data_IF_418990285753
#
_entry.id   IF_418990285753
#
_cell.length_a   1.000
_cell.length_b   1.000
_cell.length_c   1.000
_cell.angle_alpha   90.00
_cell.angle_beta   90.00
_cell.angle_gamma   90.00
#
_symmetry.space_group_name_H-M   'P 1'
#
loop_
_entity.id
_entity.type
_entity.pdbx_description
1 polymer ?
#
# COMPACT_ATOMS: atom_id res chain seq x y z
N UNK A 1 13.29 11.39 20.03
CA UNK A 1 14.08 10.65 19.38
C UNK A 1 13.81 9.00 19.85
N UNK A 2 13.11 8.12 18.82
CA UNK A 2 12.55 6.98 18.94
C UNK A 2 13.30 5.93 18.68
N UNK A 3 13.49 4.34 19.37
CA UNK A 3 13.77 3.29 19.29
C UNK A 3 12.75 2.50 19.20
N UNK A 4 13.08 1.92 17.87
CA UNK A 4 12.02 0.54 17.55
C UNK A 4 13.09 -0.60 16.97
N UNK A 5 12.21 -1.68 18.17
CA UNK A 5 13.52 -3.11 17.75
C UNK A 5 12.63 -3.91 17.81
N UNK A 6 12.77 -4.62 16.27
CA UNK A 6 11.90 -5.84 15.63
C UNK A 6 12.47 -6.98 15.79
N UNK A 7 12.00 -8.04 17.49
CA UNK A 7 12.08 -8.84 18.59
C UNK A 7 11.24 -10.18 18.21
N UNK A 8 11.72 -11.15 17.94
CA UNK A 8 10.85 -12.42 18.81
C UNK A 8 12.27 -13.61 19.14
N UNK A 9 12.20 -14.70 18.44
CA UNK A 9 12.58 -16.10 19.00
C UNK A 9 14.44 -15.45 19.73
N UNK A 10 15.36 -14.61 19.65
CA UNK A 10 16.15 -14.98 19.84
C UNK A 10 16.44 -14.10 21.35
N UNK A 11 15.67 -13.45 22.13
CA UNK A 11 16.01 -12.81 23.63
C UNK A 11 14.47 -12.72 23.72
N UNK A 12 13.90 -13.10 24.86
CA UNK A 12 12.14 -12.56 25.46
C UNK A 12 12.30 -10.97 25.67
N UNK A 13 11.37 -10.62 25.04
CA UNK A 13 10.53 -9.72 25.71
C UNK A 13 11.17 -8.92 26.60
N UNK A 14 10.38 -9.88 27.98
CA UNK A 14 10.51 -9.00 29.04
C UNK A 14 12.21 -9.04 29.99
N UNK A 15 12.98 -9.29 28.93
CA UNK A 15 14.62 -9.88 29.19
C UNK A 15 15.04 -8.59 28.27
N UNK A 16 14.79 -8.37 27.18
CA UNK A 16 14.90 -7.14 26.27
C UNK A 16 14.56 -5.91 26.81
N UNK A 17 13.63 -5.73 27.58
CA UNK A 17 13.22 -4.45 28.27
C UNK A 17 14.17 -4.17 29.40
N UNK A 18 14.99 -4.97 30.19
CA UNK A 18 16.03 -4.47 31.18
C UNK A 18 17.19 -4.18 30.22
N UNK A 19 17.41 -4.25 29.32
CA UNK A 19 18.34 -3.58 28.66
C UNK A 19 18.41 -2.21 27.66
N UNK A 20 17.06 -2.37 27.22
CA UNK A 20 16.70 -0.96 26.47
C UNK A 20 15.34 -0.69 26.59
N UNK A 21 14.48 0.37 27.02
CA UNK A 21 13.67 1.33 26.71
C UNK A 21 13.05 1.52 25.68
N UNK A 22 12.32 1.05 24.75
CA UNK A 22 12.08 0.93 23.75
C UNK A 22 10.69 0.33 23.14
N UNK A 23 10.30 0.99 22.04
CA UNK A 23 9.01 0.59 21.29
C UNK A 23 9.97 -0.95 20.32
N UNK A 24 9.14 -2.25 21.14
CA UNK A 24 9.39 -3.36 20.99
C UNK A 24 8.06 -3.73 19.86
N UNK A 25 8.57 -4.16 18.70
CA UNK A 25 8.18 -4.44 17.07
C UNK A 25 8.08 -6.25 17.21
N UNK A 26 7.56 -6.80 16.53
CA UNK A 26 7.32 -8.10 16.47
C UNK A 26 8.47 -8.72 15.26
N UNK A 27 8.66 -9.74 15.10
CA UNK A 27 10.35 -10.00 14.45
C UNK A 27 9.39 -9.34 12.82
N UNK A 28 10.64 -8.85 12.06
CA UNK A 28 10.61 -7.77 10.68
C UNK A 28 9.92 -8.69 9.65
N UNK A 29 8.83 -8.01 8.94
CA UNK A 29 8.91 -9.13 7.61
C UNK A 29 8.54 -7.79 6.11
N UNK A 30 8.21 -8.51 5.58
CA UNK A 30 8.45 -7.72 4.05
C UNK A 30 7.40 -6.08 4.35
N UNK A 31 7.92 -4.92 4.21
CA UNK A 31 6.45 -4.10 4.21
C UNK A 31 6.92 -3.51 5.68
N UNK A 32 7.38 -4.13 6.76
CA UNK A 32 7.47 -3.37 8.26
C UNK A 32 8.31 -2.34 7.92
N UNK A 33 9.19 -1.84 7.64
CA UNK A 33 10.30 -1.18 7.50
C UNK A 33 9.83 -0.05 6.92
N UNK A 34 9.21 -0.61 5.65
CA UNK A 34 8.37 0.69 5.09
C UNK A 34 7.39 1.63 5.61
N UNK A 35 6.30 0.71 6.23
CA UNK A 35 5.20 1.08 6.62
C UNK A 35 5.30 1.76 8.07
N UNK A 36 6.65 1.63 9.00
CA UNK A 36 7.27 2.11 10.17
C UNK A 36 7.96 3.45 9.60
N UNK A 37 8.60 3.16 9.18
CA UNK A 37 9.43 4.93 8.08
C UNK A 37 8.09 5.90 8.00
N UNK A 38 6.75 5.31 7.70
CA UNK A 38 6.17 6.59 6.43
C UNK A 38 5.12 6.87 7.45
N UNK A 39 4.56 5.88 8.58
CA UNK A 39 3.76 6.12 9.60
C UNK A 39 4.54 7.00 10.88
N UNK A 40 5.62 6.36 11.94
CA UNK A 40 6.09 6.59 12.99
C UNK A 40 7.18 6.95 12.88
N UNK A 41 8.22 6.30 12.50
CA UNK A 41 9.55 6.58 12.32
C UNK A 41 10.09 8.40 11.92
N UNK A 42 10.37 8.92 12.29
CA UNK A 42 11.39 10.31 11.73
C UNK A 42 12.54 10.15 11.70
N UNK A 43 13.36 11.40 10.78
CA UNK A 43 15.24 11.36 10.87
C UNK A 43 15.67 11.29 12.61
N UNK A 44 17.02 10.98 12.34
CA UNK A 44 17.46 10.77 13.80
C UNK A 44 16.93 9.89 14.87
N UNK A 45 15.61 8.93 14.41
CA UNK A 45 15.07 7.77 14.99
C UNK A 45 15.76 6.62 14.68
N UNK A 46 15.85 5.90 15.47
CA UNK A 46 16.77 4.90 15.84
C UNK A 46 15.73 3.15 15.05
N UNK A 47 16.37 2.35 14.17
CA UNK A 47 15.66 1.23 13.85
C UNK A 47 16.14 0.03 14.43
N UNK A 48 16.24 -1.22 14.93
CA UNK A 48 17.19 -2.05 15.41
C UNK A 48 16.37 -3.75 14.54
N UNK A 49 16.81 -4.37 13.70
CA UNK A 49 16.81 -5.35 13.50
C UNK A 49 17.65 -6.81 14.01
N UNK A 50 16.79 -7.56 15.47
CA UNK A 50 17.56 -8.73 15.62
C UNK A 50 16.65 -10.09 14.99
N UNK A 51 14.94 -10.06 14.73
CA UNK A 51 14.46 -10.74 13.95
C UNK A 51 13.76 -10.55 13.05
N UNK A 52 13.23 -11.61 12.33
CA UNK A 52 12.94 -11.74 10.87
C UNK A 52 12.20 -12.95 10.48
N UNK A 53 11.20 -13.08 9.87
CA UNK A 53 10.37 -14.10 9.50
C UNK A 53 10.49 -14.38 8.09
N UNK A 54 11.04 -15.90 8.20
CA UNK A 54 10.93 -16.48 6.89
C UNK A 54 10.19 -17.29 6.29
N UNK A 55 9.93 -17.94 5.45
CA UNK A 55 9.16 -18.92 4.32
C UNK A 55 7.57 -18.17 4.20
N UNK A 56 6.67 -18.20 5.21
CA UNK A 56 5.37 -17.78 5.65
C UNK A 56 5.05 -16.44 4.87
N UNK A 57 5.99 -15.85 4.95
CA UNK A 57 5.50 -14.40 4.50
C UNK A 57 7.43 -13.84 4.11
N UNK A 58 7.73 -13.67 2.87
CA UNK A 58 8.99 -12.45 2.38
C UNK A 58 9.60 -12.11 3.61
N UNK A 59 10.86 -11.82 3.72
CA UNK A 59 11.61 -11.48 4.82
C UNK A 59 11.51 -9.86 4.08
N UNK A 60 12.31 -8.92 5.17
CA UNK A 60 12.39 -7.97 4.81
C UNK A 60 13.68 -7.84 4.09
N UNK A 61 13.37 -6.81 2.62
CA UNK A 61 13.93 -6.38 1.90
C UNK A 61 14.71 -5.29 2.36
N UNK A 62 15.83 -5.31 1.66
CA UNK A 62 17.44 -4.43 1.26
C UNK A 62 16.88 -3.39 1.21
N UNK A 63 16.00 -3.26 0.37
CA UNK A 63 14.98 -1.29 -0.03
C UNK A 63 15.12 -0.85 1.00
N UNK A 64 14.37 -1.47 1.52
CA UNK A 64 13.18 -1.07 2.84
C UNK A 64 14.45 -0.81 3.87
N UNK A 65 15.51 -1.35 4.18
CA UNK A 65 16.65 -0.51 5.29
C UNK A 65 17.58 0.50 4.18
N UNK A 66 17.29 0.71 2.82
CA UNK A 66 17.59 1.05 1.89
C UNK A 66 17.30 2.86 2.28
N UNK A 67 15.60 2.44 2.20
CA UNK A 67 15.07 3.91 2.37
C UNK A 67 14.78 4.13 3.63
N UNK A 68 14.76 3.58 4.69
CA UNK A 68 14.85 4.39 6.22
C UNK A 68 16.13 4.67 6.79
N UNK A 69 17.40 4.67 5.61
CA UNK A 69 18.64 5.34 5.85
C UNK A 69 18.49 6.44 5.02
N UNK A 70 18.06 6.02 3.52
CA UNK A 70 17.80 7.67 2.89
C UNK A 70 17.17 8.72 3.42
N UNK A 71 15.92 8.56 4.47
CA UNK A 71 14.81 9.36 5.41
C UNK A 71 15.56 9.41 6.51
N UNK A 72 17.04 9.52 6.95
CA UNK A 72 17.67 10.07 8.02
C UNK A 72 17.27 9.43 9.14
N UNK A 73 17.20 8.26 8.80
CA UNK A 73 17.05 7.16 10.25
C UNK A 73 17.99 6.13 10.04
N UNK A 74 18.54 5.86 11.55
CA UNK A 74 19.65 5.28 11.60
C UNK A 74 19.05 3.60 12.02
N UNK A 75 19.91 2.38 11.13
CA UNK A 75 19.17 1.49 10.87
C UNK A 75 20.32 0.43 11.61
N UNK A 76 20.35 -0.60 12.95
CA UNK A 76 21.25 -1.41 13.10
C UNK A 76 20.74 -2.70 12.95
N UNK A 77 21.53 -3.82 12.78
CA UNK A 77 21.00 -5.20 13.10
C UNK A 77 21.99 -5.90 13.90
N UNK A 78 21.70 -7.25 14.67
CA UNK A 78 22.47 -8.40 15.05
C UNK A 78 21.58 -9.52 15.43
N UNK A 79 22.61 -10.52 15.92
CA UNK A 79 22.02 -12.21 16.03
C UNK A 79 21.01 -12.33 15.00
N UNK A 80 19.69 -12.77 13.96
CA UNK A 80 19.56 -13.41 13.19
C UNK A 80 19.33 -13.36 12.19
N UNK A 81 18.47 -12.22 11.60
CA UNK A 81 18.10 -11.86 10.15
C UNK A 81 18.45 -10.68 9.97
N UNK A 82 18.51 -9.77 11.21
CA UNK A 82 19.71 -8.36 11.04
C UNK A 82 20.73 -8.66 11.09
N UNK A 83 21.66 -9.74 11.88
CA UNK A 83 23.02 -9.41 11.23
C UNK A 83 23.39 -9.78 9.99
N UNK A 84 22.65 -10.55 9.32
CA UNK A 84 22.30 -10.89 7.62
C UNK A 84 22.56 -9.73 6.87
N UNK A 85 21.68 -8.92 7.24
CA UNK A 85 21.20 -7.37 6.83
C UNK A 85 22.06 -6.42 6.60
N UNK A 86 22.83 -6.35 8.01
CA UNK A 86 23.90 -5.56 8.38
C UNK A 86 24.89 -5.86 7.83
N UNK A 87 25.21 -7.12 7.67
CA UNK A 87 26.56 -7.41 7.02
C UNK A 87 26.58 -7.32 5.57
N UNK A 88 24.97 -7.77 5.31
CA UNK A 88 25.08 -7.18 3.15
C UNK A 88 24.97 -5.24 3.13
N UNK A 89 24.23 -4.26 4.16
CA UNK A 89 24.29 -3.11 3.99
C UNK A 89 25.03 -2.40 4.94
N UNK A 90 26.31 -2.57 5.33
CA UNK A 90 27.54 -2.19 5.85
C UNK A 90 27.72 -1.09 5.02
N UNK A 91 28.00 -1.26 3.80
CA UNK A 91 28.59 -0.13 2.92
C UNK A 91 27.55 0.71 2.41
N UNK A 92 26.40 0.85 3.38
CA UNK A 92 25.41 1.59 2.66
C UNK A 92 24.85 2.65 3.99
N UNK A 93 25.79 2.40 5.08
CA UNK A 93 25.70 3.15 6.22
C UNK A 93 24.69 2.10 7.90
N UNK A 94 24.01 0.72 7.15
CA UNK A 94 23.51 -0.16 8.41
C UNK A 94 24.51 -0.26 9.52
N UNK A 95 24.18 -0.35 10.31
CA UNK A 95 25.79 -0.78 11.53
C UNK A 95 25.28 -2.40 12.22
N UNK A 96 26.55 -2.88 11.82
CA UNK A 96 26.46 -4.41 12.65
C UNK A 96 26.61 -4.35 14.34
N UNK A 97 25.95 -5.47 14.80
CA UNK A 97 26.58 -5.50 16.29
C UNK A 97 26.47 -6.88 16.57
N UNK A 98 27.55 -7.39 17.29
CA UNK A 98 27.66 -8.98 17.96
C UNK A 98 28.38 -9.90 16.99
N UNK A 99 28.75 -10.89 17.17
CA UNK A 99 29.68 -12.03 16.69
C UNK A 99 29.26 -12.93 15.55
N UNK A 100 27.94 -12.60 15.55
CA UNK A 100 27.17 -13.59 14.36
C UNK A 100 27.06 -12.38 13.00
N UNK A 101 27.15 -10.83 13.13
CA UNK A 101 27.22 -9.75 12.36
C UNK A 101 28.54 -9.99 11.54
N UNK A 102 29.87 -10.06 12.84
CA UNK A 102 30.83 -9.87 12.70
C UNK A 102 31.29 -10.90 11.34
N UNK A 103 30.82 -12.30 12.08
CA UNK A 103 31.21 -13.89 10.84
C UNK A 103 30.47 -13.85 9.51
N UNK A 104 29.09 -13.05 9.63
CA UNK A 104 28.73 -12.61 8.15
C UNK A 104 29.36 -11.81 7.17
N UNK A 105 29.94 -10.60 7.95
CA UNK A 105 30.79 -9.74 7.27
C UNK A 105 32.34 -10.40 6.76
N UNK A 106 32.74 -11.35 7.88
CA UNK A 106 34.07 -11.84 7.40
C UNK A 106 33.76 -13.06 6.64
N UNK A 107 32.65 -13.27 5.83
CA UNK A 107 32.78 -14.68 5.41
C UNK A 107 33.17 -15.86 6.08
N UNK A 108 32.98 -16.11 6.97
CA UNK A 108 33.52 -17.27 8.45
C UNK A 108 31.60 -17.86 7.69
N UNK A 109 30.78 -17.24 7.72
CA UNK A 109 29.07 -17.23 7.96
C UNK A 109 28.79 -16.97 6.34
N UNK A 110 28.01 -18.11 5.31
CA UNK A 110 27.72 -17.42 4.59
C UNK A 110 26.03 -18.50 4.21
N UNK A 111 25.58 -18.67 4.72
CA UNK A 111 24.39 -19.88 4.97
C UNK A 111 23.05 -19.11 5.38
N UNK A 112 21.99 -18.34 4.65
CA UNK A 112 21.12 -18.25 5.45
C UNK A 112 21.12 -19.08 6.45
N UNK A 113 20.64 -20.73 6.52
CA UNK A 113 19.89 -20.99 7.54
C UNK A 113 20.86 -21.14 8.65
N UNK A 114 22.06 -20.75 8.87
CA UNK A 114 23.02 -20.36 9.96
C UNK A 114 22.24 -19.95 11.59
N UNK A 115 21.18 -19.22 10.74
CA UNK A 115 20.42 -17.99 11.79
C UNK A 115 19.01 -18.35 11.84
N UNK A 116 18.68 -19.34 11.10
CA UNK A 116 17.54 -19.89 11.16
C UNK A 116 16.44 -20.37 12.01
N UNK A 117 15.59 -20.34 12.65
CA UNK A 117 14.77 -21.03 13.52
C UNK A 117 13.45 -21.31 13.48
N UNK A 118 12.72 -22.12 13.75
CA UNK A 118 11.41 -22.31 13.96
C UNK A 118 11.13 -22.09 15.09
N UNK A 119 9.97 -20.92 15.57
CA UNK A 119 9.49 -19.99 16.17
C UNK A 119 7.92 -20.72 16.28
N UNK A 120 7.13 -20.19 17.94
CA UNK A 120 5.91 -20.46 17.63
C UNK A 120 5.08 -18.96 17.43
N UNK A 121 3.96 -19.18 17.30
CA UNK A 121 3.03 -17.96 17.06
C UNK A 121 3.36 -17.00 18.16
N UNK A 122 2.84 -15.92 17.38
CA UNK A 122 2.73 -14.63 18.83
C UNK A 122 2.11 -14.91 19.73
N UNK A 123 1.19 -15.37 19.72
CA UNK A 123 0.31 -15.57 21.12
C UNK A 123 1.06 -16.35 22.14
N UNK A 124 2.60 -17.19 21.83
CA UNK A 124 3.09 -18.02 22.17
C UNK A 124 4.35 -17.12 22.47
N UNK A 125 4.62 -16.02 21.95
CA UNK A 125 5.68 -15.14 22.49
C UNK A 125 6.81 -15.56 21.81
N UNK A 126 6.81 -15.74 20.48
CA UNK A 126 7.98 -16.15 19.65
C UNK A 126 8.52 -17.13 19.57
N UNK A 127 8.73 -18.10 20.95
CA UNK A 127 8.92 -19.55 21.88
C UNK A 127 10.10 -19.88 20.93
N UNK A 128 11.55 -19.90 20.73
CA UNK A 128 11.89 -20.75 19.29
C UNK A 128 11.67 -22.68 19.64
N UNK A 129 10.87 -23.14 18.79
CA UNK A 129 11.01 -24.53 18.51
C UNK A 129 12.52 -25.13 17.77
N UNK A 130 12.99 -24.50 17.42
CA UNK A 130 14.42 -25.18 17.05
C UNK A 130 15.72 -24.62 17.35
N UNK A 131 17.06 -24.43 17.61
CA UNK A 131 17.84 -24.23 17.83
C UNK A 131 19.05 -23.36 16.67
N UNK A 132 19.29 -22.68 16.37
CA UNK A 132 20.61 -21.99 15.23
C UNK A 132 21.69 -23.03 15.31
N UNK A 133 22.14 -22.67 14.19
CA UNK A 133 23.20 -23.34 13.93
C UNK A 133 24.20 -22.58 14.37
N UNK A 134 24.56 -21.43 14.40
CA UNK A 134 25.40 -20.72 15.19
C UNK A 134 25.57 -20.70 16.48
N UNK A 135 24.28 -20.95 17.46
CA UNK A 135 24.62 -21.05 18.64
C UNK A 135 24.64 -22.53 19.27
N UNK A 136 24.66 -23.33 17.91
CA UNK A 136 25.29 -24.48 18.25
C UNK A 136 26.84 -24.91 18.20
N UNK A 137 27.06 -24.07 17.10
CA UNK A 137 28.91 -23.95 16.68
C UNK A 137 29.25 -23.10 18.25
N UNK A 138 28.86 -21.59 18.87
CA UNK A 138 29.05 -21.33 19.83
C UNK A 138 29.32 -21.99 21.43
N UNK A 139 28.38 -23.37 21.50
CA UNK A 139 27.95 -24.04 22.39
C UNK A 139 29.59 -24.99 22.51
N UNK A 140 29.26 -25.51 21.10
CA UNK A 140 30.66 -26.50 20.65
C UNK A 140 32.06 -25.70 21.06
N UNK A 141 32.43 -24.55 20.37
CA UNK A 141 33.53 -23.63 20.77
C UNK A 141 33.67 -24.07 22.04
N UNK A 142 33.02 -23.20 23.33
CA UNK A 142 32.94 -23.30 24.64
C UNK A 142 33.17 -24.54 25.18
N UNK A 143 32.86 -25.37 24.35
CA UNK A 143 32.93 -27.05 25.18
C UNK A 143 34.91 -27.51 25.14
N UNK A 144 35.42 -26.90 23.52
CA UNK A 144 36.33 -27.13 23.07
C UNK A 144 37.59 -26.37 23.75
N UNK A 145 37.13 -24.52 24.36
CA UNK A 145 37.57 -23.97 25.03
C UNK A 145 37.43 -24.60 26.68
N UNK A 146 37.02 -25.12 27.23
CA UNK A 146 37.11 -25.72 28.47
C UNK A 146 37.37 -27.02 28.56
N UNK A 147 38.67 -27.63 27.42
CA UNK A 147 38.96 -28.86 27.04
C UNK A 147 37.71 -30.29 27.32
N UNK A 148 36.79 -29.59 27.16
CA UNK A 148 35.99 -31.19 27.28
C UNK A 148 35.71 -31.85 25.58
N UNK A 149 36.18 -30.90 25.01
CA UNK A 149 35.71 -31.53 23.02
C UNK A 149 37.26 -31.58 22.61
N UNK A 150 37.79 -32.17 22.06
CA UNK A 150 38.99 -32.48 20.91
C UNK A 150 38.59 -31.57 19.96
N UNK A 151 39.44 -30.56 18.98
CA UNK A 151 38.84 -30.22 17.75
C UNK A 151 37.86 -30.79 16.63
N UNK A 152 38.50 -32.73 16.28
CA UNK A 152 37.65 -33.75 15.48
C UNK A 152 36.28 -33.77 16.12
N UNK A 153 35.61 -33.78 17.73
CA UNK A 153 34.65 -34.25 18.31
C UNK A 153 33.81 -33.07 17.82
N UNK A 154 34.16 -31.82 18.34
CA UNK A 154 33.42 -30.56 17.52
C UNK A 154 33.00 -30.23 16.66
N UNK A 155 33.86 -30.93 15.83
CA UNK A 155 34.19 -30.28 14.15
C UNK A 155 32.27 -31.96 13.72
N UNK A 156 33.01 -32.53 14.21
CA UNK A 156 31.92 -33.80 13.44
C UNK A 156 30.23 -33.18 14.28
N UNK A 157 30.28 -33.01 15.79
CA UNK A 157 29.12 -32.50 16.11
C UNK A 157 28.65 -31.30 15.20
N UNK A 158 29.39 -30.99 15.09
CA UNK A 158 28.70 -29.61 14.29
C UNK A 158 28.25 -30.12 12.71
N UNK A 159 29.22 -30.86 12.29
CA UNK A 159 28.72 -31.28 10.41
C UNK A 159 27.49 -31.61 10.57
N UNK A 160 27.26 -33.27 11.92
CA UNK A 160 25.91 -33.82 12.10
C UNK A 160 24.34 -32.50 12.63
N UNK A 161 24.96 -31.91 13.46
CA UNK A 161 23.58 -30.47 13.41
C UNK A 161 23.54 -29.95 12.11
N UNK A 162 24.40 -29.51 11.06
CA UNK A 162 24.25 -28.80 9.61
C UNK A 162 23.71 -29.64 8.59
N UNK A 163 23.86 -31.72 9.01
CA UNK A 163 23.31 -32.21 7.77
C UNK A 163 21.88 -32.15 8.35
N UNK A 164 21.14 -31.46 9.27
CA UNK A 164 19.62 -31.60 9.30
C UNK A 164 19.33 -30.44 8.82
N UNK A 165 18.02 -30.43 8.34
CA UNK A 165 17.43 -29.17 8.12
C UNK A 165 17.35 -28.21 9.46
N UNK A 166 16.86 -27.02 9.46
CA UNK A 166 16.74 -26.09 10.09
C UNK A 166 15.71 -26.30 11.56
N UNK A 167 14.28 -26.56 10.76
CA UNK A 167 13.55 -26.98 11.45
C UNK A 167 13.47 -28.39 12.35
N UNK A 168 14.55 -29.20 12.39
CA UNK A 168 14.87 -30.54 12.70
C UNK A 168 16.31 -30.42 14.09
N UNK A 169 16.96 -29.16 14.10
CA UNK A 169 17.96 -28.84 14.66
C UNK A 169 17.33 -28.76 16.14
N UNK A 170 18.07 -29.41 17.37
CA UNK A 170 17.72 -29.13 18.90
C UNK A 170 18.84 -28.90 19.51
N UNK A 171 18.73 -28.62 20.89
CA UNK A 171 19.68 -29.31 21.80
C UNK A 171 19.75 -30.50 22.34
N UNK A 172 18.34 -31.59 21.87
CA UNK A 172 18.03 -32.47 22.14
C UNK A 172 18.95 -33.72 21.17
N UNK A 173 18.75 -33.26 20.29
CA UNK A 173 19.54 -33.83 18.90
C UNK A 173 20.98 -33.53 19.06
N UNK A 174 21.69 -32.49 19.24
CA UNK A 174 22.92 -32.39 19.90
C UNK A 174 23.42 -33.57 20.92
N UNK A 175 22.45 -33.92 22.00
CA UNK A 175 22.61 -34.25 23.17
C UNK A 175 22.65 -36.11 22.35
N UNK A 176 21.68 -36.32 21.54
CA UNK A 176 21.55 -37.79 20.91
C UNK A 176 22.62 -38.04 20.42
N UNK A 177 23.70 -36.73 19.39
CA UNK A 177 24.56 -37.10 18.60
C UNK A 177 25.53 -37.29 19.44
N UNK A 178 26.37 -36.40 20.60
CA UNK A 178 26.88 -36.78 22.00
C UNK A 178 27.16 -38.09 22.67
N UNK A 179 25.73 -38.91 22.59
CA UNK A 179 25.82 -39.65 23.12
C UNK A 179 25.88 -40.96 21.84
N UNK A 180 25.65 -40.96 21.04
CA UNK A 180 26.23 -41.79 19.77
C UNK A 180 27.20 -41.72 19.85
N UNK A 181 27.96 -40.81 19.23
CA UNK A 181 29.17 -40.60 19.33
C UNK A 181 30.56 -41.19 20.80
N UNK A 182 29.62 -41.57 21.61
CA UNK A 182 30.25 -41.48 22.93
C UNK A 182 31.50 -40.68 24.14
N UNK A 183 30.82 -39.37 23.77
CA UNK A 183 31.61 -37.98 24.13
C UNK A 183 31.96 -38.48 25.39
N UNK A 184 30.92 -38.77 26.23
CA UNK A 184 30.92 -39.17 27.21
C UNK A 184 30.34 -38.70 28.11
N UNK A 185 30.13 -38.56 29.73
CA UNK A 185 29.06 -37.91 30.44
C UNK A 185 29.40 -36.38 30.75
N UNK A 186 30.20 -36.03 31.23
CA UNK A 186 30.84 -34.85 31.39
C UNK A 186 30.65 -33.83 30.41
N UNK A 187 30.77 -34.06 28.90
CA UNK A 187 30.26 -33.37 27.48
C UNK A 187 28.78 -33.25 28.01
N UNK A 188 28.12 -34.62 27.98
CA UNK A 188 26.76 -34.48 28.20
C UNK A 188 25.80 -33.47 29.02
N UNK A 189 26.45 -33.55 30.21
CA UNK A 189 25.98 -32.48 31.34
C UNK A 189 26.65 -31.27 31.23
N UNK A 190 27.67 -30.99 30.42
CA UNK A 190 27.91 -29.33 29.71
C UNK A 190 27.44 -28.95 28.69
N UNK A 191 26.88 -29.71 27.70
CA UNK A 191 25.68 -29.69 26.52
C UNK A 191 24.22 -29.12 27.61
N UNK A 192 23.66 -29.99 28.73
CA UNK A 192 22.61 -29.76 29.12
C UNK A 192 22.48 -28.58 30.11
N UNK A 193 23.35 -28.11 30.53
CA UNK A 193 23.63 -26.50 31.54
C UNK A 193 24.07 -25.56 30.51
N UNK A 194 24.51 -25.39 29.41
CA UNK A 194 25.38 -24.59 28.80
C UNK A 194 23.74 -24.16 27.78
N UNK A 195 23.47 -25.17 27.08
CA UNK A 195 22.06 -25.04 26.32
C UNK A 195 20.55 -24.27 27.42
N UNK A 196 20.47 -24.19 28.66
CA UNK A 196 19.73 -23.35 29.34
C UNK A 196 20.38 -22.08 29.60
N UNK A 197 21.73 -21.87 29.02
CA UNK A 197 22.15 -20.16 29.81
C UNK A 197 21.71 -19.28 27.94
N UNK A 198 21.77 -18.37 28.21
CA UNK A 198 21.87 -17.04 26.84
C UNK A 198 22.91 -17.91 26.04
N UNK A 199 22.23 -18.42 24.90
CA UNK A 199 22.92 -19.06 23.64
C UNK A 199 23.53 -17.39 22.67
N UNK A 200 24.61 -18.16 21.42
CA UNK A 200 24.92 -16.93 20.86
C UNK A 200 23.80 -15.54 20.41
N UNK A 201 22.65 -16.10 19.96
CA UNK A 201 21.60 -15.06 19.34
C UNK A 201 21.27 -14.47 20.32
N UNK A 202 21.34 -14.65 21.87
CA UNK A 202 20.48 -13.88 23.08
C UNK A 202 21.81 -12.73 23.01
N UNK A 203 22.97 -13.03 23.44
CA UNK A 203 24.36 -12.47 23.92
C UNK A 203 24.11 -11.20 22.49
N UNK A 204 24.33 -11.87 21.15
CA UNK A 204 24.10 -10.84 19.85
C UNK A 204 23.15 -9.63 20.16
N UNK A 205 21.77 -10.12 20.77
CA UNK A 205 20.71 -9.28 20.95
C UNK A 205 20.99 -8.04 22.03
N UNK A 206 21.48 -8.92 23.15
CA UNK A 206 21.84 -8.23 24.16
C UNK A 206 22.95 -7.30 24.14
N UNK A 207 23.64 -7.52 23.23
CA UNK A 207 25.12 -6.49 23.08
C UNK A 207 24.75 -5.37 22.24
N UNK A 208 23.86 -5.75 21.05
CA UNK A 208 22.85 -4.25 20.48
C UNK A 208 22.03 -3.13 21.37
N UNK A 209 21.84 -3.92 22.17
CA UNK A 209 20.19 -3.19 23.22
C UNK A 209 21.00 -2.43 24.03
N UNK A 210 21.95 -2.74 24.74
CA UNK A 210 23.43 -1.82 25.46
C UNK A 210 23.97 -1.17 24.92
N UNK A 211 24.18 -1.14 23.37
CA UNK A 211 24.88 -0.39 22.29
C UNK A 211 24.05 1.01 21.97
N UNK A 212 22.60 0.21 21.55
CA UNK A 212 21.68 1.63 21.63
C UNK A 212 21.24 2.13 22.91
N UNK A 213 21.14 1.72 23.73
CA UNK A 213 21.03 2.14 25.10
C UNK A 213 22.06 3.75 25.65
N UNK A 214 23.33 3.18 25.24
CA UNK A 214 24.58 3.75 25.07
C UNK A 214 24.27 5.01 24.13
N UNK A 215 23.82 4.53 23.04
CA UNK A 215 23.61 6.26 21.76
C UNK A 215 23.21 7.14 21.73
N UNK A 216 21.33 6.83 22.28
CA UNK A 216 20.34 7.06 22.95
C UNK A 216 20.86 8.23 23.82
N UNK A 217 21.66 8.01 24.78
CA UNK A 217 22.11 8.59 25.75
C UNK A 217 22.68 10.12 24.81
N UNK A 218 22.91 10.53 23.95
CA UNK A 218 23.68 11.42 22.98
C UNK A 218 22.76 12.00 21.91
N UNK A 219 22.91 13.20 22.07
CA UNK A 219 21.89 13.98 20.98
C UNK A 219 22.65 13.39 19.55
N UNK A 220 21.85 12.71 18.69
CA UNK A 220 22.06 11.52 17.13
C UNK A 220 21.19 12.82 16.17
N UNK A 221 22.07 13.12 15.50
CA UNK A 221 21.94 14.00 14.22
C UNK A 221 20.92 12.78 13.08
N UNK A 222 20.57 13.39 12.25
CA UNK A 222 19.64 12.37 11.40
C UNK A 222 21.05 11.50 10.80
N UNK A 223 21.30 10.58 10.34
CA UNK A 223 21.51 9.76 9.30
C UNK A 223 21.98 10.45 7.92
N UNK A 224 22.65 10.69 7.76
CA UNK A 224 23.09 11.36 6.02
C UNK A 224 23.32 9.96 5.19
N UNK A 225 22.39 9.51 4.48
CA UNK A 225 22.98 8.72 3.50
C UNK A 225 23.74 9.12 2.04
N UNK A 226 24.54 8.11 1.88
CA UNK A 226 25.69 9.00 0.41
C UNK A 226 25.13 8.11 -0.43
N UNK A 227 23.90 7.63 -0.82
CA UNK A 227 23.49 6.91 -1.79
C UNK A 227 21.93 7.74 -2.08
N UNK A 228 21.40 7.32 -3.56
CA UNK A 228 20.17 7.51 -3.76
C UNK A 228 19.32 6.41 -3.86
N UNK A 229 18.30 6.17 -3.07
CA UNK A 229 17.43 5.17 -3.27
C UNK A 229 16.76 4.85 -4.91
N UNK A 230 17.50 4.09 -5.81
CA UNK A 230 16.54 3.48 -6.81
C UNK A 230 14.85 3.23 -7.00
N UNK A 231 13.88 4.23 -7.33
CA UNK A 231 12.82 3.60 -7.69
C UNK A 231 12.26 2.71 -8.33
N UNK A 232 13.04 1.20 -7.89
CA UNK A 232 12.84 0.03 -8.79
C UNK A 232 11.05 -0.30 -8.84
N UNK A 233 10.91 -1.03 -10.27
CA UNK A 233 9.13 -1.67 -10.06
C UNK A 233 9.09 -2.34 -8.92
N UNK A 234 9.66 -3.31 -8.41
CA UNK A 234 9.16 -3.75 -6.92
C UNK A 234 9.44 -2.87 -5.82
N UNK A 235 10.36 -2.13 -6.03
CA UNK A 235 9.97 -1.21 -4.85
C UNK A 235 8.83 -0.02 -4.95
N UNK A 236 8.50 0.35 -6.10
CA UNK A 236 7.25 0.40 -5.98
C UNK A 236 5.94 -0.02 -5.71
N UNK A 237 5.96 -1.13 -6.27
CA UNK A 237 5.20 -2.12 -6.32
C UNK A 237 5.08 -2.45 -4.53
N UNK A 238 5.57 -2.52 -3.61
CA UNK A 238 5.62 -2.47 -2.57
C UNK A 238 5.15 -1.28 -2.22
N UNK A 239 5.70 0.17 -2.11
CA UNK A 239 5.09 1.07 -1.23
C UNK A 239 3.88 1.32 -2.17
N UNK A 240 3.29 0.74 -2.97
CA UNK A 240 2.00 1.11 -3.31
C UNK A 240 1.32 -0.02 -3.05
N UNK A 241 1.70 -1.42 -2.04
CA UNK A 241 0.92 -2.36 -2.00
C UNK A 241 0.59 -1.82 -0.25
N UNK A 242 1.60 -1.50 0.13
CA UNK A 242 1.42 -0.82 1.73
C UNK A 242 0.60 0.59 1.98
N UNK A 243 -0.27 1.05 0.90
CA UNK A 243 -0.53 2.57 1.09
C UNK A 243 -1.60 2.57 1.55
N UNK A 244 -2.47 1.58 1.06
CA UNK A 244 -3.81 1.37 1.90
C UNK A 244 -3.87 1.04 3.25
N UNK A 245 -2.78 -0.24 3.88
CA UNK A 245 -2.57 -0.22 4.68
C UNK A 245 -2.25 0.65 6.16
N UNK A 246 -1.75 1.77 5.35
CA UNK A 246 -1.51 2.80 5.84
C UNK A 246 -2.26 3.93 6.35
N UNK A 247 -3.23 4.17 5.33
CA UNK A 247 -4.66 4.71 5.43
C UNK A 247 -5.53 4.00 6.37
N UNK A 248 -5.67 2.57 6.01
CA UNK A 248 -6.47 2.48 6.91
C UNK A 248 -6.29 2.26 8.67
N UNK A 249 -4.59 1.94 8.73
CA UNK A 249 -4.64 1.98 9.98
C UNK A 249 -4.50 3.61 11.09
N UNK A 250 -4.60 4.64 10.24
CA UNK A 250 -5.12 6.02 10.57
C UNK A 250 -6.70 5.84 10.87
N UNK A 251 -7.59 4.98 10.03
CA UNK A 251 -8.79 4.77 10.28
C UNK A 251 -9.05 4.15 10.96
N UNK A 252 -7.90 3.07 11.96
CA UNK A 252 -8.72 2.29 12.92
C UNK A 252 -8.96 0.76 12.43
N UNK A 253 -8.69 0.50 10.91
CA UNK A 253 -9.02 -0.73 10.88
C UNK A 253 -8.23 -1.05 10.17
N UNK A 254 -7.59 -2.39 10.06
CA UNK A 254 -6.70 -2.95 9.58
C UNK A 254 -7.40 -4.01 7.95
N UNK A 255 -7.15 -4.18 7.29
CA UNK A 255 -7.63 -4.50 5.97
C UNK A 255 -8.01 -6.25 6.70
N UNK A 256 -9.21 -6.80 6.79
CA UNK A 256 -9.34 -7.95 6.82
C UNK A 256 -8.63 -9.34 6.49
N UNK A 257 -8.42 -10.65 6.89
CA UNK A 257 -7.71 -10.99 5.84
C UNK A 257 -9.05 -12.15 4.61
N UNK A 258 -10.35 -11.21 4.89
CA UNK A 258 -11.37 -11.61 3.91
C UNK A 258 -10.66 -10.63 2.90
N UNK A 259 -10.75 -9.28 2.93
CA UNK A 259 -10.54 -8.84 1.56
C UNK A 259 -9.21 -9.60 0.84
N UNK A 260 -7.65 -9.88 0.96
CA UNK A 260 -6.75 -10.41 0.31
C UNK A 260 -7.55 -11.13 -0.19
N UNK A 261 -8.10 -12.49 0.48
CA UNK A 261 -8.43 -13.54 -0.27
C UNK A 261 -9.54 -13.07 -1.81
N UNK A 262 -10.30 -12.43 -1.20
CA UNK A 262 -11.18 -11.93 -2.43
C UNK A 262 -9.92 -11.10 -3.33
N UNK A 263 -9.39 -10.33 -3.13
CA UNK A 263 -8.35 -9.72 -4.37
C UNK A 263 -7.63 -10.73 -5.05
N UNK A 264 -7.22 -11.80 -4.26
CA UNK A 264 -6.76 -12.75 -4.94
C UNK A 264 -8.03 -13.55 -6.06
N UNK A 265 -8.84 -14.14 -5.66
CA UNK A 265 -9.87 -14.65 -5.96
C UNK A 265 -10.46 -13.61 -7.76
N UNK A 266 -10.80 -12.39 -7.27
CA UNK A 266 -10.96 -11.31 -8.45
C UNK A 266 -10.10 -11.60 -9.69
N UNK A 267 -8.39 -11.64 -8.94
CA UNK A 267 -7.61 -10.97 -10.23
C UNK A 267 -7.46 -12.90 -10.56
N UNK A 268 -7.43 -14.28 -10.34
CA UNK A 268 -7.37 -15.25 -10.58
C UNK A 268 -8.86 -15.33 -11.46
N UNK A 269 -10.07 -14.87 -11.03
CA UNK A 269 -11.10 -16.05 -11.51
C UNK A 269 -12.14 -14.90 -12.34
N UNK A 270 -12.30 -13.40 -11.87
CA UNK A 270 -13.32 -13.01 -12.58
C UNK A 270 -13.29 -12.24 -13.98
N UNK A 271 -14.61 -13.27 -14.51
CA UNK A 271 -14.87 -13.07 -16.12
C UNK A 271 -14.34 -11.83 -17.02
N UNK A 272 -14.50 -10.51 -16.03
CA UNK A 272 -14.41 -8.89 -16.10
C UNK A 272 -13.42 -8.54 -15.55
N UNK A 273 -11.75 -9.41 -15.12
CA UNK A 273 -11.00 -9.03 -14.68
C UNK A 273 -10.01 -7.79 -15.17
N UNK A 274 -9.90 -7.76 -16.65
CA UNK A 274 -9.47 -6.95 -17.74
C UNK A 274 -10.26 -5.54 -17.25
N UNK A 275 -11.58 -5.31 -16.90
CA UNK A 275 -11.93 -3.86 -17.22
C UNK A 275 -11.69 -3.62 -15.64
N UNK A 276 -12.14 -4.27 -14.77
CA UNK A 276 -11.80 -4.17 -13.11
C UNK A 276 -10.53 -3.62 -13.03
N UNK A 277 -9.01 -4.43 -13.78
CA UNK A 277 -7.73 -4.09 -13.34
C UNK A 277 -7.67 -2.66 -14.10
N UNK A 278 -8.60 -1.86 -15.39
CA UNK A 278 -8.49 -0.76 -16.20
C UNK A 278 -8.87 0.79 -15.53
N UNK A 279 -10.22 -0.17 -14.64
CA UNK A 279 -10.74 0.98 -13.53
C UNK A 279 -9.43 1.02 -12.39
N UNK A 280 -8.88 -0.19 -12.10
CA UNK A 280 -8.63 0.39 -10.67
C UNK A 280 -7.20 0.71 -11.22
N UNK A 281 -6.72 0.93 -12.17
CA UNK A 281 -5.28 1.53 -12.68
C UNK A 281 -5.57 2.91 -12.67
N UNK A 282 -7.15 3.36 -13.27
CA UNK A 282 -7.34 4.80 -13.40
C UNK A 282 -7.60 5.06 -12.22
N UNK A 283 -8.19 4.64 -11.23
CA UNK A 283 -8.09 5.19 -10.16
C UNK A 283 -6.80 5.26 -9.33
N UNK A 284 -6.17 4.25 -9.34
CA UNK A 284 -4.66 4.42 -8.88
C UNK A 284 -3.80 5.94 -9.62
N UNK A 285 -3.95 5.96 -10.73
CA UNK A 285 -3.46 7.13 -11.46
C UNK A 285 -3.91 8.85 -11.16
N UNK A 286 -5.17 8.64 -10.70
CA UNK A 286 -5.73 9.41 -10.33
C UNK A 286 -5.49 10.00 -8.66
N UNK A 287 -5.43 9.32 -7.87
CA UNK A 287 -4.61 8.98 -6.97
C UNK A 287 -3.04 9.38 -6.53
N UNK A 288 -2.26 9.24 -7.65
CA UNK A 288 -0.91 10.01 -8.07
C UNK A 288 -0.83 11.23 -8.25
N UNK A 289 -1.66 11.55 -9.20
CA UNK A 289 -2.43 13.09 -9.62
C UNK A 289 -2.94 14.28 -8.28
N UNK A 290 -3.53 13.25 -7.18
CA UNK A 290 -4.47 13.80 -6.18
C UNK A 290 -3.19 13.93 -5.20
N UNK A 291 -2.24 13.57 -5.19
CA UNK A 291 -1.27 14.11 -4.33
C UNK A 291 -0.28 15.34 -4.68
N UNK A 292 -0.45 15.46 -5.86
CA UNK A 292 0.18 16.37 -6.29
C UNK A 292 -0.45 17.83 -6.72
N UNK A 293 -1.92 17.81 -6.43
CA UNK A 293 -2.86 18.76 -6.69
C UNK A 293 -3.14 19.56 -4.73
N UNK A 294 -3.49 20.64 -5.09
CA UNK A 294 -3.95 21.04 -3.48
C UNK A 294 -5.37 20.14 -3.24
N UNK A 295 -5.34 19.94 -1.90
CA UNK A 295 -6.45 19.17 -1.34
C UNK A 295 -7.99 19.70 -1.75
N UNK A 296 -9.16 18.66 -1.95
CA UNK A 296 -10.34 19.33 -2.55
C UNK A 296 -10.78 20.34 -1.20
N UNK A 297 -11.76 21.45 -1.35
CA UNK A 297 -12.32 21.93 -0.73
C UNK A 297 -13.73 21.13 -0.39
N UNK A 298 -14.38 21.74 0.83
CA UNK A 298 -15.40 21.14 1.55
C UNK A 298 -16.35 20.90 0.13
N UNK A 299 -16.80 22.24 -0.39
CA UNK A 299 -17.81 22.29 -1.78
C UNK A 299 -17.82 21.40 -2.57
N UNK A 300 -16.04 21.41 -3.25
CA UNK A 300 -16.13 20.23 -3.96
C UNK A 300 -16.39 18.80 -3.89
N UNK A 301 -16.11 17.86 -2.75
CA UNK A 301 -16.65 17.22 -2.03
C UNK A 301 -17.61 16.96 -2.20
N UNK A 302 -18.66 17.75 -1.55
CA UNK A 302 -20.06 17.66 -1.56
C UNK A 302 -20.64 17.95 -2.86
N UNK A 303 -20.46 18.61 -4.35
CA UNK A 303 -20.41 18.45 -5.35
C UNK A 303 -20.52 16.89 -5.91
N UNK A 304 -19.20 16.04 -5.54
CA UNK A 304 -18.82 14.97 -6.00
C UNK A 304 -19.88 13.90 -5.27
N UNK A 305 -19.93 14.05 -4.35
CA UNK A 305 -21.28 13.11 -3.55
C UNK A 305 -22.33 13.32 -4.50
N UNK A 306 -22.60 14.33 -4.72
CA UNK A 306 -24.36 14.77 -5.35
C UNK A 306 -23.84 14.00 -6.73
N UNK A 307 -22.88 14.58 -7.44
CA UNK A 307 -22.24 13.46 -8.87
C UNK A 307 -22.35 12.09 -8.77
N UNK A 308 -21.94 11.69 -8.15
CA UNK A 308 -22.21 9.87 -7.19
C UNK A 308 -23.80 9.63 -6.77
N UNK A 309 -24.01 10.47 -5.98
CA UNK A 309 -26.19 9.95 -5.89
C UNK A 309 -26.24 9.92 -7.21
N UNK A 310 -26.63 10.97 -8.11
CA UNK A 310 -27.12 10.96 -9.07
C UNK A 310 -26.58 9.68 -9.97
N UNK A 311 -25.20 9.48 -10.73
CA UNK A 311 -24.94 8.28 -11.32
C UNK A 311 -25.65 7.22 -10.54
N UNK A 312 -25.66 6.94 -9.36
CA UNK A 312 -26.24 5.69 -8.93
C UNK A 312 -27.54 5.67 -8.78
N UNK A 313 -28.45 6.57 -8.73
CA UNK A 313 -29.82 7.03 -8.55
C UNK A 313 -30.22 6.83 -7.13
N UNK A 314 -29.99 7.85 -6.54
CA UNK A 314 -29.79 7.73 -5.31
C UNK A 314 -30.45 9.14 -4.49
N UNK A 315 -31.31 9.06 -3.95
CA UNK A 315 -32.25 10.18 -4.15
C UNK A 315 -31.93 10.64 -2.04
N UNK A 316 -31.35 12.07 -2.20
CA UNK A 316 -31.08 12.22 -0.34
C UNK A 316 -30.28 11.62 0.20
N UNK A 317 -29.35 12.44 1.41
CA UNK A 317 -28.65 11.84 2.38
C UNK A 317 -28.69 10.64 2.97
N UNK A 318 -29.72 10.18 2.99
CA UNK A 318 -30.82 8.73 3.79
C UNK A 318 -30.10 8.00 2.97
N UNK A 319 -30.47 8.00 1.58
CA UNK A 319 -30.00 7.10 0.27
C UNK A 319 -28.84 6.97 0.04
N UNK A 320 -28.01 8.09 0.27
CA UNK A 320 -26.37 7.96 0.24
C UNK A 320 -25.74 7.05 1.72
N UNK A 321 -25.96 7.42 2.94
CA UNK A 321 -25.50 7.00 3.95
C UNK A 321 -25.82 5.30 4.47
N UNK A 322 -27.37 5.10 3.80
CA UNK A 322 -27.32 3.67 3.38
C UNK A 322 -26.43 2.89 2.67
N UNK A 323 -26.36 3.46 1.21
CA UNK A 323 -25.57 2.72 0.12
C UNK A 323 -23.99 2.84 1.01
N UNK A 324 -23.41 3.81 1.39
CA UNK A 324 -21.84 3.66 2.04
C UNK A 324 -22.23 2.36 3.09
N UNK A 325 -23.47 1.94 3.80
CA UNK A 325 -23.54 1.40 5.21
C UNK A 325 -23.17 -0.11 4.03
N UNK A 326 -24.15 -0.30 3.29
CA UNK A 326 -24.51 -1.52 2.64
C UNK A 326 -22.89 -2.20 1.61
N UNK A 327 -22.21 -0.99 1.28
CA UNK A 327 -20.55 -0.93 0.70
C UNK A 327 -19.72 -1.30 1.05
N UNK A 328 -20.18 -1.40 2.89
CA UNK A 328 -18.74 -0.91 3.96
C UNK A 328 -17.80 -0.22 4.09
N UNK A 329 -18.48 1.10 3.19
CA UNK A 329 -17.35 2.33 3.07
C UNK A 329 -17.24 2.80 4.19
N UNK A 330 -15.70 2.82 4.68
CA UNK A 330 -15.51 3.93 6.06
C UNK A 330 -15.50 5.10 5.72
N UNK A 331 -15.25 6.14 6.99
CA UNK A 331 -15.01 7.33 6.05
C UNK A 331 -14.08 7.58 5.54
N UNK A 332 -13.16 7.10 5.92
CA UNK A 332 -11.72 7.23 5.19
C UNK A 332 -11.73 7.04 3.27
N UNK A 333 -12.59 5.45 3.27
CA UNK A 333 -13.00 5.46 1.97
C UNK A 333 -13.43 6.30 1.18
N UNK A 334 -14.67 6.64 2.08
CA UNK A 334 -15.67 7.78 1.45
C UNK A 334 -15.02 8.88 0.88
N UNK A 335 -14.32 9.29 1.89
CA UNK A 335 -13.70 11.02 1.49
C UNK A 335 -12.38 10.14 0.24
N UNK A 336 -11.98 9.43 0.46
CA UNK A 336 -11.02 9.29 -0.77
C UNK A 336 -11.92 8.85 -2.09
N UNK A 337 -12.48 7.85 -2.10
CA UNK A 337 -13.53 8.09 -3.15
C UNK A 337 -13.69 8.91 -3.89
N UNK A 338 -14.38 10.23 -2.62
CA UNK A 338 -14.63 11.83 -3.58
C UNK A 338 -13.95 11.99 -4.19
N UNK A 339 -12.23 12.63 -3.10
CA UNK A 339 -11.57 13.18 -4.06
C UNK A 339 -10.67 12.23 -5.04
N UNK A 340 -10.80 11.28 -5.22
CA UNK A 340 -10.64 10.88 -6.45
C UNK A 340 -11.40 11.36 -7.90
N UNK A 341 -13.06 11.23 -7.29
CA UNK A 341 -13.84 12.18 -8.22
C UNK A 341 -13.49 13.19 -8.36
N UNK A 342 -13.00 14.27 -7.52
CA UNK A 342 -12.94 15.47 -7.72
C UNK A 342 -11.61 15.25 -8.86
N UNK A 343 -10.64 14.97 -8.28
CA UNK A 343 -9.26 14.96 -9.56
C UNK A 343 -9.79 14.47 -10.68
N UNK A 344 -11.03 13.51 -10.82
CA UNK A 344 -11.03 13.44 -12.35
C UNK A 344 -11.75 14.87 -13.08
N UNK A 345 -12.32 14.66 -12.67
CA UNK A 345 -13.16 16.02 -13.21
C UNK A 345 -12.67 17.02 -13.50
N UNK A 346 -11.40 17.78 -12.42
CA UNK A 346 -10.26 18.76 -12.68
C UNK A 346 -9.68 18.46 -14.13
N UNK A 347 -9.32 16.99 -14.03
CA UNK A 347 -7.83 16.61 -15.28
C UNK A 347 -9.09 16.96 -16.54
N UNK A 348 -10.22 16.30 -16.34
CA UNK A 348 -11.08 16.46 -17.41
C UNK A 348 -11.26 17.84 -18.02
N UNK A 349 -11.82 18.79 -17.24
CA UNK A 349 -11.57 19.99 -17.41
C UNK A 349 -10.42 21.19 -17.45
N UNK A 350 -9.45 20.41 -17.16
CA UNK A 350 -8.07 21.09 -17.40
C UNK A 350 -7.46 20.23 -18.85
N UNK A 351 -8.22 19.55 -19.19
CA UNK A 351 -7.55 18.67 -20.57
C UNK A 351 -8.47 19.57 -21.81
N UNK A 352 -9.28 19.73 -21.34
CA UNK A 352 -10.18 20.37 -22.79
C UNK A 352 -10.52 19.43 -24.18
N UNK A 353 -10.58 20.33 -25.00
CA UNK A 353 -9.94 19.67 -26.55
C UNK A 353 -8.79 18.88 -26.96
N UNK A 354 -7.80 18.99 -25.61
CA UNK A 354 -6.84 17.73 -25.49
C UNK A 354 -6.99 16.41 -25.47
N UNK A 355 -8.62 16.02 -25.40
CA UNK A 355 -9.22 14.50 -25.17
C UNK A 355 -9.65 14.44 -26.95
N UNK A 356 -10.13 14.95 -27.70
CA UNK A 356 -10.71 14.93 -28.69
C UNK A 356 -10.28 13.38 -29.47
N UNK A 357 -8.89 13.81 -29.23
CA UNK A 357 -8.49 12.31 -30.41
C UNK A 357 -8.30 11.36 -30.07
N UNK A 358 -8.58 10.93 -28.38
CA UNK A 358 -8.51 9.84 -27.76
C UNK A 358 -10.35 9.87 -27.75
N UNK A 359 -11.28 10.77 -27.49
CA UNK A 359 -12.56 10.65 -27.69
C UNK A 359 -12.82 9.73 -29.27
N UNK A 360 -12.50 9.99 -30.33
CA UNK A 360 -12.82 10.36 -31.90
C UNK A 360 -11.76 8.13 -31.67
N UNK A 361 -11.04 7.86 -31.10
CA UNK A 361 -10.35 6.74 -31.16
C UNK A 361 -11.04 5.65 -30.22
N UNK A 362 -11.84 6.11 -28.85
CA UNK A 362 -12.74 4.97 -28.46
C UNK A 362 -14.11 5.38 -29.48
N UNK A 363 -14.85 6.26 -29.94
CA UNK A 363 -15.92 6.07 -30.50
C UNK A 363 -15.34 5.05 -31.98
N UNK A 364 -14.61 4.81 -32.06
CA UNK A 364 -13.86 3.83 -33.34
C UNK A 364 -13.87 2.46 -32.71
N UNK A 365 -12.96 2.49 -31.83
CA UNK A 365 -13.19 1.09 -31.01
C UNK A 365 -14.26 0.48 -30.47
N UNK A 366 -15.52 0.99 -30.47
CA UNK A 366 -16.30 0.49 -29.42
C UNK A 366 -17.59 0.50 -30.74
N UNK A 367 -17.34 0.81 -32.22
CA UNK A 367 -18.01 0.87 -32.93
C UNK A 367 -19.11 2.03 -32.99
N UNK A 368 -18.89 3.17 -32.49
CA UNK A 368 -19.77 4.43 -31.98
C UNK A 368 -20.00 5.60 -33.01
N UNK A 369 -18.82 5.06 -33.73
CA UNK A 369 -18.47 6.77 -34.80
C UNK A 369 -19.48 6.79 -35.98
N UNK A 370 -20.14 5.71 -36.64
CA UNK A 370 -21.02 6.16 -37.23
C UNK A 370 -22.39 6.09 -37.08
N UNK A 371 -22.47 5.86 -35.91
CA UNK A 371 -24.24 6.26 -35.08
C UNK A 371 -24.25 7.98 -34.64
N UNK A 372 -22.89 8.55 -34.65
CA UNK A 372 -22.27 9.91 -34.17
C UNK A 372 -22.55 10.77 -35.21
N UNK A 373 -21.66 10.02 -36.78
CA UNK A 373 -21.57 10.59 -37.58
C UNK A 373 -22.95 10.72 -38.47
N UNK A 374 -23.96 9.82 -38.72
CA UNK A 374 -25.33 10.14 -39.02
C UNK A 374 -26.04 11.00 -38.06
N UNK A 375 -26.42 10.98 -37.28
CA UNK A 375 -26.47 12.02 -36.51
C UNK A 375 -26.44 13.56 -36.39
N UNK A 376 -25.24 13.70 -36.66
CA UNK A 376 -24.77 15.60 -36.82
C UNK A 376 -25.09 15.18 -38.07
N UNK A 377 -24.52 14.74 -39.59
CA UNK A 377 -25.32 14.84 -40.34
C UNK A 377 -27.47 14.75 -40.52
N UNK A 378 -27.78 14.34 -39.77
CA UNK A 378 -29.41 14.47 -39.82
C UNK A 378 -29.29 16.12 -39.55
N UNK A 379 -28.75 16.32 -38.80
CA UNK A 379 -29.14 17.84 -37.63
C UNK A 379 -28.67 18.95 -39.07
N UNK A 380 -27.73 18.68 -39.52
CA UNK A 380 -27.06 19.32 -40.35
C UNK A 380 -27.66 19.52 -41.45
N UNK A 381 -28.68 18.55 -41.94
CA UNK A 381 -29.64 18.29 -43.17
C UNK A 381 -30.68 19.30 -43.16
N UNK A 382 -31.33 18.96 -42.03
CA UNK A 382 -32.33 19.47 -41.50
C UNK A 382 -32.26 21.15 -41.02
N UNK A 383 -30.84 21.56 -40.34
CA UNK A 383 -30.80 22.88 -40.25
C UNK A 383 -30.80 23.79 -41.87
N UNK A 384 -30.23 23.22 -43.33
CA UNK A 384 -30.38 23.02 -44.04
C UNK A 384 -31.67 23.46 -45.09
N UNK A 385 -32.54 22.31 -44.86
CA UNK A 385 -33.68 22.53 -45.38
C UNK A 385 -34.58 23.69 -44.64
N UNK A 386 -34.02 23.97 -43.49
CA UNK A 386 -34.84 25.30 -42.84
C UNK A 386 -34.35 26.76 -43.15
N UNK A 387 -33.31 26.69 -43.95
CA UNK A 387 -32.35 27.65 -44.15
C UNK A 387 -31.87 28.47 -43.29
N UNK A 388 -31.08 27.56 -42.42
CA UNK A 388 -30.68 28.11 -41.17
C UNK A 388 -29.38 27.60 -41.15
N UNK A 389 -28.07 28.94 -41.31
CA UNK A 389 -26.70 28.57 -40.90
C UNK A 389 -26.34 28.40 -39.41
N UNK A 390 -26.39 29.68 -39.09
CA UNK A 390 -26.28 29.64 -37.68
C UNK A 390 -27.73 29.02 -36.57
N UNK A 391 -28.07 28.52 -36.09
CA UNK A 391 -28.99 28.08 -35.19
C UNK A 391 -29.13 29.37 -34.10
N UNK A 392 -30.20 29.98 -33.71
CA UNK A 392 -30.08 30.78 -32.30
C UNK A 392 -31.44 30.51 -31.79
N UNK A 393 -32.02 30.88 -30.50
CA UNK A 393 -33.12 30.53 -29.68
C UNK A 393 -34.36 31.24 -30.47
N UNK A 394 -34.31 31.95 -31.29
CA UNK A 394 -35.30 32.51 -32.17
C UNK A 394 -36.17 31.54 -32.98
N UNK A 395 -34.55 30.48 -33.53
CA UNK A 395 -34.97 29.62 -34.76
C UNK A 395 -35.99 28.24 -33.96
N UNK A 396 -35.03 28.11 -33.01
CA UNK A 396 -35.83 27.09 -32.08
C UNK A 396 -37.45 27.40 -31.13
N UNK A 397 -37.76 28.53 -31.05
CA UNK A 397 -38.88 29.02 -30.54
C UNK A 397 -39.09 29.08 -29.12
N UNK A 398 -37.99 28.78 -28.50
CA UNK A 398 -37.66 28.20 -26.78
C UNK A 398 -36.30 29.35 -26.42
N UNK A 399 -37.24 29.29 -24.92
CA UNK A 399 -35.85 30.16 -24.28
C UNK A 399 -34.99 29.94 -23.63
N UNK A 400 -33.76 30.72 -23.19
CA UNK A 400 -32.19 29.43 -22.72
C UNK A 400 -32.72 28.52 -21.37
N UNK A 401 -33.38 28.66 -20.64
CA UNK A 401 -33.67 28.03 -19.68
C UNK A 401 -34.63 26.81 -20.40
N UNK A 402 -35.51 26.84 -21.69
CA UNK A 402 -36.14 25.82 -21.80
C UNK A 402 -35.15 24.41 -22.02
N UNK A 403 -33.96 25.18 -23.14
CA UNK A 403 -32.99 24.82 -23.69
C UNK A 403 -32.18 23.93 -22.59
N UNK A 404 -31.47 24.33 -21.15
CA UNK A 404 -31.30 24.00 -20.27
C UNK A 404 -31.69 22.44 -19.98
N UNK A 405 -33.16 22.93 -19.73
CA UNK A 405 -33.85 21.76 -19.00
C UNK A 405 -33.88 20.31 -20.05
N UNK A 406 -33.83 20.96 -21.36
CA UNK A 406 -33.88 20.18 -22.42
C UNK A 406 -32.66 19.16 -21.92
N UNK A 407 -31.58 20.04 -22.59
CA UNK A 407 -30.65 19.16 -22.06
C UNK A 407 -29.75 18.37 -20.81
N UNK A 408 -30.27 19.11 -19.55
CA UNK A 408 -30.27 18.20 -18.49
C UNK A 408 -31.39 17.26 -18.50
N UNK A 409 -32.25 17.27 -19.23
CA UNK A 409 -33.18 15.87 -19.23
C UNK A 409 -32.90 14.93 -19.90
N UNK A 410 -32.13 15.30 -21.01
CA UNK A 410 -32.02 14.56 -22.19
C UNK A 410 -30.36 14.02 -22.13
N UNK A 411 -29.67 14.47 -21.14
CA UNK A 411 -28.23 13.88 -21.19
C UNK A 411 -27.54 13.39 -19.55
N UNK A 412 -28.95 13.66 -18.82
CA UNK A 412 -28.85 13.59 -17.15
C UNK A 412 -27.27 14.43 -16.45
N UNK A 413 -26.89 15.41 -17.67
CA UNK A 413 -25.91 15.75 -16.64
C UNK A 413 -26.11 17.69 -16.52
N UNK A 414 -25.99 17.74 -15.54
CA UNK A 414 -26.37 19.40 -15.04
C UNK A 414 -25.75 20.36 -15.43
N UNK A 415 -26.15 21.49 -16.04
CA UNK A 415 -25.35 22.86 -16.74
C UNK A 415 -25.53 23.28 -15.21
N UNK A 416 -23.82 23.63 -14.95
CA UNK A 416 -22.85 24.12 -13.31
C UNK A 416 -23.48 25.46 -13.40
N UNK A 417 -23.96 26.29 -12.51
CA UNK A 417 -24.22 27.44 -12.49
C UNK A 417 -23.60 28.61 -13.51
N UNK A 418 -22.59 28.11 -13.82
CA UNK A 418 -22.17 29.06 -14.79
C UNK A 418 -21.66 28.26 -15.87
N UNK A 419 -22.77 28.81 -16.92
CA UNK A 419 -22.75 28.24 -18.32
C UNK A 419 -21.47 28.21 -19.21
N UNK A 420 -20.38 29.48 -18.68
CA UNK A 420 -19.58 29.99 -19.82
C UNK A 420 -18.15 28.35 -19.27
N UNK A 421 -18.12 28.51 -18.10
CA UNK A 421 -17.17 27.77 -17.12
C UNK A 421 -17.22 26.18 -18.01
N UNK A 422 -19.20 25.86 -17.32
CA UNK A 422 -19.35 24.59 -18.27
C UNK A 422 -18.89 23.84 -19.70
N UNK A 423 -18.62 25.02 -20.22
CA UNK A 423 -18.79 25.03 -21.92
C UNK A 423 -17.20 25.06 -21.90
N UNK A 424 -16.62 25.39 -21.43
CA UNK A 424 -14.64 25.23 -21.50
C UNK A 424 -14.53 24.11 -21.10
N UNK A 425 -15.23 23.42 -19.87
CA UNK A 425 -15.32 21.78 -19.13
C UNK A 425 -15.08 21.04 -20.07
N UNK A 426 -16.09 21.01 -20.98
CA UNK A 426 -16.40 20.19 -22.49
C UNK A 426 -15.25 20.10 -23.49
N UNK A 427 -14.49 21.34 -23.29
CA UNK A 427 -13.78 21.33 -24.54
C UNK A 427 -14.08 22.25 -25.36
N UNK A 428 -15.39 23.09 -25.09
CA UNK A 428 -15.86 24.41 -26.03
C UNK A 428 -14.93 25.50 -25.96
N UNK A 429 -14.72 25.77 -26.64
CA UNK A 429 -13.93 27.68 -27.19
C UNK A 429 -15.03 28.57 -26.31
N UNK A 430 -16.12 28.57 -26.58
CA UNK A 430 -17.20 29.37 -25.77
C UNK A 430 -18.65 29.03 -25.68
N UNK A 431 -19.25 29.30 -24.74
CA UNK A 431 -20.58 28.90 -24.47
C UNK A 431 -21.31 28.81 -25.75
N UNK A 432 -20.78 29.90 -26.67
CA UNK A 432 -21.88 30.60 -28.12
C UNK A 432 -21.47 28.93 -28.99
N UNK A 433 -20.40 27.99 -28.87
CA UNK A 433 -20.44 27.09 -29.60
C UNK A 433 -21.00 25.47 -29.16
N UNK A 434 -20.91 25.63 -27.51
CA UNK A 434 -21.74 24.78 -27.06
C UNK A 434 -23.44 24.86 -27.51
N UNK A 435 -23.88 26.19 -27.33
CA UNK A 435 -25.13 26.68 -27.61
C UNK A 435 -25.70 26.50 -29.42
N UNK A 436 -24.62 26.34 -30.42
CA UNK A 436 -24.77 26.11 -31.33
C UNK A 436 -25.13 24.39 -31.73
N UNK A 437 -24.08 23.54 -31.34
CA UNK A 437 -24.18 22.46 -30.90
C UNK A 437 -25.81 21.78 -30.37
N UNK A 438 -26.26 22.51 -29.05
CA UNK A 438 -27.27 21.92 -28.64
C UNK A 438 -28.42 22.60 -29.39
N UNK A 439 -28.76 23.36 -29.54
CA UNK A 439 -29.46 24.20 -30.63
C UNK A 439 -30.09 23.34 -32.16
N UNK A 440 -28.52 23.32 -32.33
CA UNK A 440 -28.63 22.12 -34.09
C UNK A 440 -29.14 20.54 -33.18
N UNK A 441 -29.18 20.01 -32.40
CA UNK A 441 -30.02 18.96 -31.84
C UNK A 441 -30.87 18.89 -31.71
N UNK A 442 -31.46 20.03 -30.89
CA UNK A 442 -32.86 20.36 -30.60
C UNK A 442 -33.82 20.55 -31.90
N UNK A 443 -33.42 21.54 -32.96
CA UNK A 443 -34.08 21.54 -33.91
C UNK A 443 -34.33 20.33 -34.76
N UNK A 444 -32.76 19.56 -34.74
CA UNK A 444 -32.55 18.69 -35.74
C UNK A 444 -33.76 17.03 -35.32
N UNK A 445 -34.23 17.49 -34.60
CA UNK A 445 -35.32 16.45 -33.85
C UNK A 445 -35.51 15.86 -32.48
N UNK A 446 -34.51 15.82 -31.60
CA UNK A 446 -34.31 15.41 -30.60
C UNK A 446 -34.97 16.20 -29.28
N UNK A 447 -35.35 17.36 -30.08
CA UNK A 447 -36.32 18.18 -28.79
C UNK A 447 -37.79 18.01 -28.87
N UNK A 448 -38.44 17.72 -29.81
CA UNK A 448 -39.87 17.54 -30.06
C UNK A 448 -40.58 16.25 -29.58
N UNK A 449 -39.66 15.64 -29.03
CA UNK A 449 -40.26 14.10 -28.71
C UNK A 449 -40.69 14.45 -27.06
N UNK A 450 -39.62 15.88 -26.39
CA UNK A 450 -39.53 15.53 -25.04
C UNK A 450 -41.04 16.45 -24.57
N UNK A 451 -40.67 17.40 -25.35
CA UNK A 451 -41.68 18.44 -25.18
C UNK A 451 -43.47 18.47 -25.37
N UNK A 452 -43.79 17.08 -26.20
CA UNK A 452 -45.11 16.69 -25.82
C UNK A 452 -45.40 15.83 -24.61
N UNK A 453 -44.68 15.53 -23.56
CA UNK A 453 -44.45 15.29 -22.74
C UNK A 453 -44.54 15.50 -21.30
N UNK A 454 -44.99 17.18 -21.48
CA UNK A 454 -45.57 17.87 -20.40
C UNK A 454 -46.97 17.26 -19.95
N UNK A 455 -47.77 17.20 -18.90
CA UNK A 455 -48.69 17.16 -18.11
C UNK A 455 -49.53 18.18 -18.54
N UNK A 456 -50.86 18.69 -19.05
CA UNK A 456 -52.05 19.83 -18.99
C UNK A 456 -51.84 20.12 -17.78
N UNK A 457 -51.43 21.70 -17.79
CA UNK A 457 -51.81 22.37 -16.60
C UNK A 457 -52.79 22.21 -16.29
N UNK A 458 -53.65 21.54 -15.36
CA UNK A 458 -54.97 21.66 -14.41
C UNK A 458 -55.09 23.32 -14.13
N UNK A 459 -55.89 23.87 -13.97
CA UNK A 459 -56.45 25.69 -13.54
C UNK A 459 -56.67 25.39 -12.44
N UNK A 460 -56.32 26.58 -12.15
CA UNK A 460 -56.05 27.31 -10.59
C UNK A 460 -57.64 26.86 -9.63
N UNK A 461 -57.38 26.34 -8.59
CA UNK A 461 -58.65 26.72 -7.59
C UNK A 461 -57.90 27.25 -6.59
N UNK A 462 -58.87 28.30 -6.10
CA UNK A 462 -58.51 29.56 -5.03
C UNK A 462 -58.80 28.88 -4.30
N UNK A 463 -58.89 28.83 -2.91
CA UNK A 463 -59.70 29.30 -1.40
C UNK A 463 -59.36 28.25 -0.52
N UNK A 464 -59.29 27.58 0.58
CA UNK A 464 -59.69 29.40 2.12
C UNK A 464 -58.74 27.94 3.02
N UNK A 465 -58.54 29.11 4.13
CA UNK A 465 -58.39 29.12 5.59
C UNK A 465 -57.25 27.91 5.85
#
# INVERSE_FOLDING_TARGET
MNCFVFLGPSLPLARARAHLQAEYLPPVAMGDVYALVRSRARPGDHIALIDGVFEQVPAVWHKEILFALERGVHVHGASSMGALRAAELQAFGMRGVGRIFEAFRDGVLEDDDEVAVVHAPAEAAFRPLSAAMVSIRALLQRLQGQGLLGAEQAARLAELSKQRPYWERSWAELLADARALALGAAVEDAIRSISREDDAKALDAIELLDTLARELAAPARPHAATFALEQTRFWRGLAASQEPRLRSADSGQSPTVKHDALLRDVRALAPDRRELLREALLLRLLSEQAQRQAPPTADELRAAALRLADRKGLAGQAALDAYRAEQELDSGDWRHWLQLEVVAERLIAQSGAGLDGFLLLLLKAEGRLDAGRERVQAQQQRLQELGIERPELADAGIGADALQHWYEASTGNRMLPDPETYAHSLGFSSLRDLLMVLLAAYIGGEGKSAAAAQPASAPGSAETA
#
